data_IF_674991235161
#
_entry.id   IF_674991235161
#
_cell.length_a   1.000
_cell.length_b   1.000
_cell.length_c   1.000
_cell.angle_alpha   90.00
_cell.angle_beta   90.00
_cell.angle_gamma   90.00
#
_symmetry.space_group_name_H-M   'P 1'
#
loop_
_entity.id
_entity.type
_entity.pdbx_description
1 polymer ?
#
# COMPACT_ATOMS: atom_id res chain seq x y z
N UNK A 1 -21.03 -39.76 44.66
CA UNK A 1 -20.88 -37.90 44.64
C UNK A 1 -21.98 -37.89 43.16
N UNK A 2 -22.97 -37.17 43.63
CA UNK A 2 -23.33 -36.97 41.94
C UNK A 2 -22.97 -35.53 41.81
N UNK A 3 -22.69 -35.22 40.70
CA UNK A 3 -22.18 -33.53 40.40
C UNK A 3 -23.85 -33.07 39.59
N UNK A 4 -24.39 -32.26 39.88
CA UNK A 4 -25.37 -31.51 39.11
C UNK A 4 -25.24 -31.01 38.19
N UNK A 5 -25.19 -31.23 36.75
CA UNK A 5 -25.65 -30.27 35.34
C UNK A 5 -25.74 -29.23 35.61
N UNK A 6 -24.42 -27.98 35.57
CA UNK A 6 -24.61 -26.84 35.16
C UNK A 6 -25.23 -25.93 34.42
N UNK A 7 -26.31 -25.54 34.78
CA UNK A 7 -27.27 -24.46 33.65
C UNK A 7 -26.00 -23.63 32.87
N UNK A 8 -26.45 -23.47 31.48
CA UNK A 8 -25.38 -22.88 30.69
C UNK A 8 -26.42 -21.63 30.52
N UNK A 9 -26.05 -20.31 30.63
CA UNK A 9 -26.73 -19.25 30.70
C UNK A 9 -27.12 -18.95 29.47
N UNK A 10 -28.62 -18.49 29.47
CA UNK A 10 -29.60 -18.42 28.56
C UNK A 10 -29.15 -17.27 27.69
N UNK A 11 -28.23 -17.19 26.22
CA UNK A 11 -28.11 -15.55 25.87
C UNK A 11 -29.17 -15.52 25.08
N UNK A 12 -30.02 -14.40 24.91
CA UNK A 12 -31.30 -13.71 24.48
C UNK A 12 -30.24 -13.72 22.83
N UNK A 13 -31.36 -14.11 22.33
CA UNK A 13 -31.24 -14.26 20.45
C UNK A 13 -31.92 -12.68 20.39
N UNK A 14 -30.27 -11.93 19.62
CA UNK A 14 -30.48 -11.19 19.20
C UNK A 14 -30.98 -11.51 17.76
N UNK A 15 -31.77 -10.68 17.46
CA UNK A 15 -31.87 -10.78 15.98
C UNK A 15 -31.31 -10.35 15.55
N UNK A 16 -30.44 -10.76 14.26
CA UNK A 16 -29.38 -10.19 13.51
C UNK A 16 -29.99 -9.49 12.70
N UNK A 17 -30.22 -8.26 12.64
CA UNK A 17 -30.44 -7.16 11.67
C UNK A 17 -28.97 -7.51 10.23
N UNK A 18 -29.01 -8.10 9.13
CA UNK A 18 -28.29 -8.47 8.34
C UNK A 18 -27.19 -6.93 8.69
N UNK A 19 -26.05 -6.70 8.40
CA UNK A 19 -25.24 -5.16 8.44
C UNK A 19 -25.33 -5.73 6.64
N UNK A 20 -25.45 -4.81 6.07
CA UNK A 20 -25.22 -4.24 5.03
C UNK A 20 -23.76 -4.18 4.45
N UNK A 21 -23.34 -5.28 3.25
CA UNK A 21 -22.01 -4.79 2.71
C UNK A 21 -21.69 -4.01 2.18
N UNK A 22 -20.79 -3.30 2.60
CA UNK A 22 -20.13 -2.62 2.28
C UNK A 22 -18.88 -2.40 1.30
N UNK A 23 -18.93 -1.90 -0.15
CA UNK A 23 -16.99 -2.21 -0.68
C UNK A 23 -16.22 -1.87 0.03
N UNK A 24 -15.07 -2.27 -0.02
CA UNK A 24 -13.68 -1.84 0.96
C UNK A 24 -13.52 -0.61 -0.05
N UNK A 25 -13.02 0.62 1.31
CA UNK A 25 -12.32 1.45 0.80
C UNK A 25 -11.07 1.11 -0.56
N UNK A 26 -10.99 2.06 -1.35
CA UNK A 26 -9.63 2.20 -2.10
C UNK A 26 -8.21 2.29 -1.48
N UNK A 27 -7.11 1.45 -2.21
CA UNK A 27 -6.37 1.49 -1.31
C UNK A 27 -5.29 2.12 -2.26
N UNK A 28 -3.84 2.37 -1.52
CA UNK A 28 -2.67 2.73 -2.59
C UNK A 28 -2.06 1.11 -2.96
N UNK A 29 -1.62 1.75 -4.49
CA UNK A 29 -0.87 0.60 -4.81
C UNK A 29 1.06 1.43 -4.28
N UNK A 30 1.79 -0.17 -4.53
CA UNK A 30 2.33 -0.22 -3.86
C UNK A 30 3.45 -1.12 -4.62
N UNK A 31 4.24 -0.51 -5.45
CA UNK A 31 5.47 -2.16 -6.27
C UNK A 31 6.79 -1.65 -5.19
N UNK A 32 7.36 -2.99 -5.38
CA UNK A 32 8.80 -3.18 -4.37
C UNK A 32 9.31 -3.44 -6.46
N UNK A 33 10.31 -2.89 -6.73
CA UNK A 33 11.22 -3.13 -8.02
C UNK A 33 12.45 -3.66 -7.55
N UNK A 34 13.40 -4.92 -8.15
CA UNK A 34 14.48 -5.50 -7.72
C UNK A 34 15.08 -5.67 -9.12
N UNK A 35 16.40 -5.13 -9.16
CA UNK A 35 17.19 -5.27 -10.50
C UNK A 35 18.63 -4.73 -10.11
N UNK A 36 19.64 -5.83 -11.19
CA UNK A 36 20.84 -4.98 -11.24
C UNK A 36 21.61 -3.75 -12.10
N UNK A 37 19.85 -3.48 -12.83
CA UNK A 37 19.97 -2.88 -14.14
C UNK A 37 19.13 -1.42 -13.17
N UNK A 38 19.17 -0.09 -13.42
CA UNK A 38 18.38 0.63 -12.53
C UNK A 38 17.49 1.69 -13.85
N UNK A 39 17.95 1.23 -14.88
CA UNK A 39 17.12 1.66 -16.12
C UNK A 39 15.37 0.85 -16.33
N UNK A 40 15.71 -0.47 -15.35
CA UNK A 40 14.83 -1.08 -15.78
C UNK A 40 13.67 -0.78 -14.47
N UNK A 41 13.81 0.28 -13.95
CA UNK A 41 12.66 0.97 -12.94
C UNK A 41 12.44 1.87 -13.65
N UNK A 42 12.64 2.65 -14.09
CA UNK A 42 12.21 3.72 -15.42
C UNK A 42 11.36 2.98 -16.34
N UNK A 43 11.90 2.06 -17.11
CA UNK A 43 11.09 1.20 -18.10
C UNK A 43 9.28 0.51 -17.35
N UNK A 44 9.49 -0.17 -15.79
CA UNK A 44 8.90 -0.54 -15.35
C UNK A 44 7.51 0.04 -15.22
N UNK A 45 8.18 1.80 -14.60
CA UNK A 45 7.42 3.06 -14.15
C UNK A 45 6.54 3.22 -15.78
N UNK A 46 7.15 3.30 -16.94
CA UNK A 46 6.67 3.57 -17.98
C UNK A 46 5.97 2.45 -18.52
N UNK A 47 5.67 1.44 -18.19
CA UNK A 47 4.99 0.02 -18.63
C UNK A 47 3.64 0.20 -17.80
N UNK A 48 3.73 0.47 -16.19
CA UNK A 48 2.86 0.60 -15.46
C UNK A 48 1.71 1.89 -15.58
N UNK A 49 2.45 2.73 -15.86
CA UNK A 49 1.97 4.37 -15.68
C UNK A 49 -0.14 4.05 -16.65
N UNK A 50 0.21 3.64 -17.60
CA UNK A 50 -1.18 3.59 -18.37
C UNK A 50 -2.29 3.27 -18.02
N UNK A 51 -2.15 1.88 -16.66
CA UNK A 51 -2.80 1.84 -16.01
C UNK A 51 -3.23 2.07 -14.43
N UNK A 52 -2.45 2.53 -13.97
CA UNK A 52 -2.54 3.23 -12.57
C UNK A 52 -2.09 4.68 -12.48
N UNK A 53 -2.02 5.27 -13.54
CA UNK A 53 -1.49 6.74 -13.40
C UNK A 53 0.06 6.92 -13.53
N UNK A 54 0.49 8.33 -13.41
CA UNK A 54 1.47 9.21 -12.75
C UNK A 54 2.17 8.28 -11.63
N UNK A 55 3.51 7.97 -11.74
CA UNK A 55 4.16 7.55 -9.92
C UNK A 55 4.00 8.79 -9.53
N UNK A 56 3.45 8.72 -7.87
CA UNK A 56 3.32 9.82 -6.91
C UNK A 56 4.16 10.03 -5.91
N UNK A 57 4.74 8.74 -5.77
CA UNK A 57 5.71 8.72 -4.82
C UNK A 57 6.74 7.90 -5.20
N UNK A 58 8.06 7.92 -4.56
CA UNK A 58 9.01 6.63 -4.87
C UNK A 58 9.85 7.13 -3.67
N UNK A 59 10.86 5.93 -3.62
CA UNK A 59 11.59 5.91 -2.34
C UNK A 59 13.10 6.58 -3.68
N UNK A 60 14.37 6.06 -2.77
CA UNK A 60 15.77 6.35 -3.09
C UNK A 60 16.01 5.21 -3.53
N UNK A 61 16.86 4.93 -4.35
CA UNK A 61 17.50 3.21 -5.14
C UNK A 61 18.45 3.24 -3.65
N UNK A 62 18.31 2.10 -3.48
CA UNK A 62 19.50 1.72 -2.46
C UNK A 62 20.15 -0.01 -2.51
N UNK A 63 21.17 -0.02 -2.09
CA UNK A 63 21.20 -1.64 -2.55
C UNK A 63 20.93 -2.57 -1.66
N UNK A 64 20.73 -3.64 -2.51
CA UNK A 64 19.86 -4.74 -1.69
C UNK A 64 20.92 -6.24 -1.49
N UNK A 65 21.07 -6.07 -0.04
CA UNK A 65 22.51 -7.09 0.08
C UNK A 65 22.13 -8.49 0.98
N UNK A 66 20.59 -8.84 1.07
CA UNK A 66 19.84 -9.67 1.97
C UNK A 66 20.09 -11.03 2.07
N UNK A 67 20.32 -11.64 0.20
CA UNK A 67 21.02 -13.11 -0.06
C UNK A 67 21.21 -13.22 -1.13
N UNK A 68 21.88 -13.83 -1.47
CA UNK A 68 22.56 -14.34 -2.41
C UNK A 68 21.57 -15.56 -3.72
N UNK A 69 19.99 -15.42 -3.14
CA UNK A 69 19.18 -16.12 -4.04
C UNK A 69 18.74 -15.83 -5.35
N UNK A 70 18.97 -14.73 -5.44
CA UNK A 70 18.52 -14.19 -7.04
C UNK A 70 19.80 -13.81 -7.49
N UNK A 71 20.71 -14.38 -7.40
CA UNK A 71 22.17 -14.11 -7.99
C UNK A 71 22.06 -14.79 -9.10
N UNK A 72 21.62 -16.47 -9.31
CA UNK A 72 21.62 -16.74 -10.43
C UNK A 72 21.11 -16.69 -11.84
N UNK A 73 19.10 -15.94 -11.07
CA UNK A 73 18.64 -15.60 -12.05
C UNK A 73 19.04 -13.76 -12.57
N UNK A 74 19.25 -13.08 -11.55
CA UNK A 74 19.55 -11.71 -11.72
C UNK A 74 20.87 -11.04 -11.54
N UNK A 75 21.63 -11.53 -11.38
CA UNK A 75 23.42 -11.13 -10.56
C UNK A 75 23.87 -10.96 -9.48
N UNK A 76 24.68 -9.81 -9.17
CA UNK A 76 24.81 -9.71 -8.10
C UNK A 76 24.52 -7.99 -8.43
N UNK A 77 24.84 -7.42 -6.99
CA UNK A 77 24.84 -5.88 -6.93
C UNK A 77 23.32 -5.13 -7.07
N UNK A 78 22.46 -6.18 -6.89
CA UNK A 78 20.88 -5.75 -7.03
C UNK A 78 20.89 -4.51 -6.31
N UNK A 79 19.84 -3.97 -7.13
CA UNK A 79 19.66 -2.53 -6.37
C UNK A 79 17.77 -2.44 -6.00
N UNK A 80 17.45 -2.00 -5.14
CA UNK A 80 16.01 -1.94 -4.36
C UNK A 80 14.95 -0.84 -4.60
N UNK A 81 13.94 -0.58 -5.18
CA UNK A 81 13.47 0.92 -5.27
C UNK A 81 12.47 0.71 -5.25
N UNK A 82 11.09 1.47 -4.29
CA UNK A 82 9.84 1.27 -4.40
C UNK A 82 9.04 2.66 -5.22
N UNK A 83 8.31 2.29 -5.16
CA UNK A 83 7.33 3.62 -6.25
C UNK A 83 5.21 3.08 -5.95
N UNK A 84 5.09 4.38 -5.52
CA UNK A 84 3.34 4.06 -6.00
C UNK A 84 2.94 5.50 -6.42
N UNK A 85 1.79 4.99 -7.17
CA UNK A 85 1.14 5.34 -8.30
C UNK A 85 -0.35 6.47 -7.88
N UNK A 86 -0.68 7.43 -8.50
CA UNK A 86 -1.69 8.44 -8.49
C UNK A 86 -3.08 7.72 -7.98
N UNK A 87 -2.95 6.79 -9.02
CA UNK A 87 -4.79 5.90 -9.32
C UNK A 87 -4.64 4.95 -7.63
N UNK A 88 -5.90 5.41 -6.85
CA UNK A 88 -5.88 4.40 -5.71
C UNK A 88 -6.81 3.04 -6.25
N UNK A 89 -6.34 2.16 -5.93
CA UNK A 89 -6.92 1.04 -6.64
C UNK A 89 -7.87 0.11 -5.96
N UNK A 90 -8.66 -0.71 -6.30
CA UNK A 90 -9.38 -1.37 -5.42
C UNK A 90 -8.53 -2.81 -4.65
N UNK A 91 -8.72 -3.24 -3.46
CA UNK A 91 -8.24 -4.13 -2.82
C UNK A 91 -8.33 -5.93 -3.67
N UNK A 92 -9.42 -5.75 -4.17
CA UNK A 92 -9.30 -6.93 -4.67
C UNK A 92 -8.87 -7.24 -6.30
N UNK A 93 -8.33 -6.04 -6.86
CA UNK A 93 -7.40 -6.26 -7.68
C UNK A 93 -6.24 -6.32 -7.83
N UNK A 94 -6.19 -7.20 -6.72
CA UNK A 94 -4.29 -7.62 -6.26
C UNK A 94 -3.87 -8.63 -6.98
N UNK A 95 -4.93 -9.85 -7.25
CA UNK A 95 -4.83 -10.70 -7.89
C UNK A 95 -4.00 -10.59 -9.40
N UNK A 96 -4.97 -9.77 -9.94
CA UNK A 96 -4.66 -9.41 -11.17
C UNK A 96 -3.91 -8.36 -11.69
N UNK A 97 -3.11 -7.79 -10.82
CA UNK A 97 -1.76 -6.63 -10.62
C UNK A 97 -1.15 -7.61 -10.35
N UNK A 98 -0.77 -8.74 -9.97
CA UNK A 98 0.25 -9.71 -10.01
C UNK A 98 0.96 -10.36 -10.96
N UNK A 99 -0.67 -11.34 -11.77
CA UNK A 99 -0.64 -11.48 -13.06
C UNK A 99 0.10 -10.39 -14.37
N UNK A 100 -0.22 -9.12 -13.80
CA UNK A 100 0.11 -8.24 -15.13
C UNK A 100 1.29 -7.83 -14.80
N UNK A 101 2.04 -7.50 -13.55
CA UNK A 101 3.59 -7.34 -13.17
C UNK A 101 4.23 -8.84 -13.06
N UNK A 102 3.76 -9.89 -13.21
CA UNK A 102 4.34 -11.07 -13.63
C UNK A 102 4.71 -11.06 -15.70
N UNK A 103 3.88 -10.84 -16.13
CA UNK A 103 3.42 -10.17 -17.46
C UNK A 103 4.65 -9.40 -17.78
N UNK A 104 4.51 -8.33 -17.02
CA UNK A 104 6.18 -7.30 -17.77
C UNK A 104 7.39 -7.33 -17.27
N UNK A 105 7.16 -8.57 -15.93
CA UNK A 105 8.94 -9.34 -15.43
C UNK A 105 9.16 -9.92 -16.81
N UNK A 106 8.46 -11.01 -17.03
CA UNK A 106 8.80 -11.99 -18.76
C UNK A 106 9.12 -11.25 -19.96
N UNK A 107 8.28 -10.04 -20.20
CA UNK A 107 8.56 -9.11 -21.26
C UNK A 107 10.01 -8.64 -21.01
N UNK A 108 10.26 -8.18 -20.08
CA UNK A 108 12.04 -7.86 -20.02
C UNK A 108 13.52 -9.09 -19.50
N UNK A 109 12.42 -10.31 -19.59
CA UNK A 109 13.56 -11.20 -19.67
C UNK A 109 14.25 -11.44 -20.86
N UNK A 110 15.92 -11.80 -20.24
CA UNK A 110 16.73 -12.38 -21.05
C UNK A 110 16.44 -13.15 -21.96
N UNK A 111 16.96 -13.50 -23.55
CA UNK A 111 16.83 -14.78 -24.01
C UNK A 111 17.30 -15.91 -23.22
N UNK A 112 16.71 -17.18 -23.35
CA UNK A 112 16.68 -18.32 -22.68
C UNK A 112 18.57 -18.49 -22.66
N UNK A 113 19.00 -18.24 -23.78
CA UNK A 113 20.37 -18.30 -24.00
C UNK A 113 21.35 -17.64 -23.27
N UNK A 114 21.15 -17.08 -22.38
CA UNK A 114 22.08 -15.94 -21.76
C UNK A 114 22.02 -16.08 -19.92
N UNK A 115 21.80 -17.28 -19.50
CA UNK A 115 22.16 -18.14 -18.34
C UNK A 115 21.42 -17.02 -17.48
N UNK A 116 20.11 -17.17 -16.67
CA UNK A 116 19.00 -16.28 -15.70
C UNK A 116 18.23 -15.56 -16.61
N UNK A 117 16.91 -15.61 -16.33
CA UNK A 117 16.37 -14.97 -17.49
C UNK A 117 15.30 -13.74 -16.81
N UNK A 118 15.27 -13.67 -15.61
CA UNK A 118 14.76 -12.85 -14.92
C UNK A 118 15.70 -11.42 -14.71
N UNK A 119 15.52 -10.49 -15.35
CA UNK A 119 16.27 -8.78 -15.13
C UNK A 119 15.59 -8.06 -13.87
N UNK A 120 14.23 -8.41 -13.59
CA UNK A 120 13.63 -7.62 -13.09
C UNK A 120 12.72 -8.34 -12.29
N UNK A 121 12.66 -7.75 -11.09
CA UNK A 121 11.30 -8.14 -10.32
C UNK A 121 10.55 -6.99 -9.53
N UNK A 122 9.08 -7.34 -9.92
CA UNK A 122 8.36 -6.25 -9.65
C UNK A 122 7.14 -7.04 -8.15
N UNK A 123 7.29 -6.66 -7.36
CA UNK A 123 6.34 -7.22 -6.56
C UNK A 123 5.47 -6.09 -6.33
N UNK A 124 4.42 -6.24 -6.68
CA UNK A 124 2.86 -5.46 -6.45
C UNK A 124 2.49 -5.62 -4.91
N UNK A 125 2.10 -4.64 -4.18
CA UNK A 125 1.46 -4.75 -3.33
C UNK A 125 0.01 -3.63 -3.06
N UNK A 126 -0.61 -3.36 -1.70
CA UNK A 126 -1.28 -2.14 -1.32
C UNK A 126 -1.25 -1.95 0.24
N UNK A 127 -1.00 -0.48 0.53
CA UNK A 127 -1.09 0.35 1.26
C UNK A 127 -2.83 0.69 1.44
N UNK A 128 -3.10 0.35 2.68
CA UNK A 128 -4.55 1.02 3.50
C UNK A 128 -4.35 1.70 4.35
N UNK A 129 -4.66 2.19 5.45
CA UNK A 129 -4.47 3.15 6.66
C UNK A 129 -3.97 1.79 8.04
N UNK A 130 -4.07 0.72 7.74
CA UNK A 130 -3.70 -0.31 8.76
C UNK A 130 -2.65 -1.24 8.60
N UNK A 131 -2.37 -1.32 7.37
CA UNK A 131 -1.42 -2.18 6.95
C UNK A 131 -0.83 -2.08 5.34
N UNK A 132 0.60 -2.86 5.01
CA UNK A 132 0.88 -3.20 3.70
C UNK A 132 0.15 -4.63 3.66
N UNK A 133 -0.07 -4.91 2.36
CA UNK A 133 -0.40 -6.37 2.10
C UNK A 133 0.55 -6.51 0.55
N UNK A 134 1.08 -7.58 0.24
CA UNK A 134 1.97 -7.86 -0.90
C UNK A 134 1.00 -8.98 -2.24
N UNK A 135 1.22 -9.49 -3.10
CA UNK A 135 0.55 -10.56 -3.05
C UNK A 135 2.03 -11.39 -3.95
N UNK A 136 1.62 -12.79 -4.15
CA UNK A 136 2.69 -13.94 -4.15
C UNK A 136 1.98 -14.84 -5.13
N UNK A 137 2.65 -16.12 -5.82
CA UNK A 137 2.89 -16.76 -6.36
C UNK A 137 2.59 -17.93 -5.78
N UNK A 138 3.63 -17.78 -4.46
CA UNK A 138 4.07 -18.76 -3.52
C UNK A 138 3.05 -18.95 -2.59
N UNK A 139 2.43 -20.09 -2.37
CA UNK A 139 1.64 -20.30 -0.94
C UNK A 139 2.85 -20.48 0.10
N UNK A 140 2.17 -20.21 1.33
CA UNK A 140 3.18 -20.74 2.38
C UNK A 140 1.64 -20.08 3.96
N UNK A 141 1.84 -20.80 5.63
CA UNK A 141 1.22 -20.92 6.26
C UNK A 141 -0.06 -19.29 6.61
N UNK A 142 0.56 -18.54 6.52
CA UNK A 142 0.12 -17.16 6.73
C UNK A 142 -0.46 -16.46 4.98
N UNK A 143 -0.25 -16.86 4.37
CA UNK A 143 -1.01 -16.43 3.10
C UNK A 143 -2.04 -16.88 2.69
N UNK A 144 -3.11 -16.04 2.34
CA UNK A 144 -4.64 -16.24 2.01
C UNK A 144 -4.59 -16.25 0.51
N UNK A 145 -5.34 -17.30 -0.05
CA UNK A 145 -6.01 -17.40 -1.63
C UNK A 145 -6.51 -16.45 -1.96
N UNK A 146 -6.39 -15.88 -2.97
CA UNK A 146 -7.41 -14.91 -3.87
C UNK A 146 -8.05 -15.60 -4.98
N UNK A 147 -7.05 -15.95 -6.07
CA UNK A 147 -7.52 -16.34 -7.49
C UNK A 147 -6.66 -16.68 -8.21
N UNK A 148 -6.58 -17.36 -9.00
CA UNK A 148 -6.03 -17.49 -10.15
C UNK A 148 -4.69 -18.00 -10.04
N UNK A 149 -4.27 -18.45 -8.53
CA UNK A 149 -2.92 -18.78 -8.27
C UNK A 149 -1.87 -17.84 -7.50
N UNK A 150 -2.94 -16.68 -7.28
CA UNK A 150 -2.42 -15.60 -6.42
C UNK A 150 -2.49 -15.69 -4.97
N UNK A 151 -1.64 -15.20 -4.16
CA UNK A 151 -1.77 -15.12 -2.44
C UNK A 151 -2.07 -13.79 -2.17
N UNK A 152 -2.47 -13.49 -0.91
CA UNK A 152 -1.95 -11.90 -0.53
C UNK A 152 -1.54 -12.40 1.04
N UNK A 153 -0.61 -12.00 1.40
CA UNK A 153 0.19 -11.85 2.85
C UNK A 153 0.15 -10.42 3.32
N UNK A 154 0.14 -10.33 4.70
CA UNK A 154 0.02 -9.30 5.27
C UNK A 154 1.37 -8.97 6.03
N UNK A 155 1.74 -7.48 4.96
CA UNK A 155 3.78 -7.66 5.64
C UNK A 155 3.82 -6.64 6.29
N UNK A 156 3.13 -5.95 6.67
CA UNK A 156 3.06 -5.12 7.71
C UNK A 156 1.71 -4.99 8.28
N UNK A 157 1.91 -4.83 9.65
CA UNK A 157 0.85 -3.29 10.31
C UNK A 157 1.06 -2.30 10.66
N UNK A 158 0.42 -1.43 10.52
CA UNK A 158 0.46 -0.22 11.37
C UNK A 158 0.00 -0.02 12.38
N UNK A 159 0.53 0.41 13.53
CA UNK A 159 -0.02 0.46 14.70
C UNK A 159 0.94 1.53 15.78
N UNK A 160 0.20 2.22 16.44
CA UNK A 160 0.68 3.35 17.52
C UNK A 160 2.01 3.89 16.67
N UNK A 161 1.49 4.74 15.26
CA UNK A 161 2.46 5.56 14.83
C UNK A 161 3.81 5.09 14.02
N UNK A 162 3.79 3.73 13.87
CA UNK A 162 4.65 2.76 12.81
C UNK A 162 4.08 1.43 12.31
N UNK A 163 4.73 1.31 11.10
CA UNK A 163 4.54 0.04 10.91
C UNK A 163 5.55 -1.02 11.76
N UNK A 164 4.64 -2.17 11.91
CA UNK A 164 5.37 -3.46 12.80
C UNK A 164 5.16 -4.17 11.70
N UNK A 165 6.56 -5.23 11.77
CA UNK A 165 6.66 -6.85 11.16
C UNK A 165 6.04 -7.65 11.14
N UNK A 166 5.48 -9.00 11.09
CA UNK A 166 5.72 -10.26 11.68
C UNK A 166 6.58 -11.06 11.39
N UNK A 167 6.85 -11.68 11.84
CA UNK A 167 8.05 -13.09 12.18
C UNK A 167 8.10 -13.27 10.62
N UNK A 168 7.40 -13.19 9.85
CA UNK A 168 7.56 -13.72 8.12
C UNK A 168 7.58 -12.42 7.19
N UNK A 169 7.92 -11.35 7.70
CA UNK A 169 7.89 -9.91 7.22
C UNK A 169 9.15 -10.11 6.66
N UNK A 170 9.64 -9.86 4.77
CA UNK A 170 10.53 -9.64 4.39
C UNK A 170 11.74 -8.38 4.75
N UNK A 171 13.16 -9.60 5.44
CA UNK A 171 13.72 -7.73 6.67
C UNK A 171 14.01 -6.71 5.78
N UNK A 172 14.36 -6.48 3.85
CA UNK A 172 14.44 -5.46 3.36
C UNK A 172 12.98 -4.41 3.55
N UNK A 173 11.83 -4.41 3.88
CA UNK A 173 10.87 -4.00 4.69
C UNK A 173 10.62 -3.41 6.04
N UNK A 174 11.78 -3.84 6.31
CA UNK A 174 12.43 -3.23 8.09
C UNK A 174 13.23 -2.47 7.92
N UNK A 175 13.92 -2.28 7.20
CA UNK A 175 14.95 -1.45 6.73
C UNK A 175 14.39 0.08 7.37
N UNK A 176 15.24 0.93 8.04
CA UNK A 176 14.49 2.64 7.93
C UNK A 176 14.55 3.38 6.71
N UNK A 177 15.30 3.43 5.83
CA UNK A 177 14.71 4.08 4.84
C UNK A 177 13.36 3.51 4.24
N UNK A 178 13.31 1.91 4.32
CA UNK A 178 12.00 1.46 3.86
C UNK A 178 10.50 1.84 4.62
N UNK A 179 11.04 1.86 5.77
CA UNK A 179 9.77 2.08 7.35
C UNK A 179 9.21 3.84 7.15
N UNK A 180 10.82 4.37 6.58
CA UNK A 180 10.58 6.11 6.19
C UNK A 180 9.47 6.29 5.59
N UNK A 181 10.26 5.68 3.80
CA UNK A 181 9.27 5.47 3.32
C UNK A 181 7.64 5.37 3.16
N UNK A 182 7.38 3.98 3.79
CA UNK A 182 6.22 3.79 4.07
C UNK A 182 5.13 4.25 4.82
N UNK A 183 6.21 5.45 5.55
CA UNK A 183 4.91 6.47 7.08
C UNK A 183 5.08 7.57 5.79
N UNK A 184 5.52 7.71 5.38
CA UNK A 184 5.30 8.89 4.16
C UNK A 184 4.00 8.78 2.96
N UNK A 185 4.44 7.50 2.32
CA UNK A 185 3.43 6.81 1.57
C UNK A 185 2.22 6.54 1.84
N UNK A 186 1.71 6.27 3.69
CA UNK A 186 0.74 6.20 4.21
C UNK A 186 -0.09 7.60 4.80
N UNK A 187 1.22 8.66 4.71
CA UNK A 187 0.23 10.23 4.73
C UNK A 187 -0.26 10.70 3.24
N UNK A 188 0.65 10.29 2.82
CA UNK A 188 0.09 10.47 1.31
C UNK A 188 -1.36 10.08 0.85
N UNK A 189 -1.51 8.89 1.19
CA UNK A 189 -2.48 7.96 0.91
C UNK A 189 -3.72 8.55 1.46
N UNK A 190 -3.43 9.06 2.91
CA UNK A 190 -4.85 8.93 3.83
C UNK A 190 -5.38 10.43 3.05
N UNK A 191 -4.51 11.43 2.58
CA UNK A 191 -4.20 12.63 1.70
C UNK A 191 -5.66 12.45 0.39
N UNK A 192 -5.72 11.39 0.00
CA UNK A 192 -6.15 11.02 -1.41
C UNK A 192 -7.11 10.76 -0.86
N UNK A 193 -7.57 10.06 -0.13
CA UNK A 193 -8.75 9.28 0.68
C UNK A 193 -9.54 10.45 1.21
N UNK A 194 -8.72 11.85 1.49
CA UNK A 194 -9.84 12.60 1.97
C UNK A 194 -10.35 13.34 0.78
N UNK A 195 -9.86 13.53 -0.13
CA UNK A 195 -10.00 14.08 -1.36
C UNK A 195 -11.24 13.15 -2.02
N UNK A 196 -10.68 12.01 -2.33
CA UNK A 196 -11.78 10.67 -2.65
C UNK A 196 -12.89 10.75 -2.70
N UNK A 197 -13.45 11.23 -0.91
CA UNK A 197 -14.65 11.63 -0.11
C UNK A 197 -14.99 12.85 -0.42
N UNK A 198 -14.40 14.17 -0.97
CA UNK A 198 -15.08 14.81 -0.95
C UNK A 198 -15.83 14.72 -2.02
N UNK A 199 -17.46 15.48 -1.97
CA UNK A 199 -18.35 15.67 -3.55
C UNK A 199 -17.25 16.82 -4.46
N UNK A 200 -17.03 15.94 -5.70
CA UNK A 200 -16.29 17.29 -6.61
C UNK A 200 -17.46 18.05 -6.72
N UNK A 201 -16.96 19.36 -6.31
CA UNK A 201 -17.09 20.82 -6.87
C UNK A 201 -17.93 22.05 -5.80
N UNK A 202 -17.16 21.60 -4.18
CA UNK A 202 -17.42 22.73 -3.27
C UNK A 202 -16.11 23.34 -3.08
N UNK A 203 -15.60 24.33 -4.24
CA UNK A 203 -14.67 24.96 -3.86
C UNK A 203 -15.64 26.34 -3.31
N UNK A 204 -15.37 26.76 -2.06
CA UNK A 204 -16.14 27.53 -1.00
C UNK A 204 -16.16 28.79 -1.85
N UNK A 205 -17.52 29.68 -1.55
CA UNK A 205 -17.21 31.19 -2.04
C UNK A 205 -16.15 32.24 -1.45
N UNK A 206 -15.04 32.54 -2.03
CA UNK A 206 -14.04 33.63 -1.80
C UNK A 206 -14.98 34.61 -0.91
N UNK A 207 -14.20 34.53 0.50
CA UNK A 207 -15.07 35.64 1.02
C UNK A 207 -14.28 37.02 0.53
N UNK A 208 -15.02 37.42 0.11
CA UNK A 208 -15.12 39.36 -0.64
C UNK A 208 -14.76 40.08 0.59
N UNK A 209 -13.46 40.50 1.13
CA UNK A 209 -14.02 41.22 2.32
C UNK A 209 -14.77 42.50 1.44
N UNK A 210 -15.71 42.99 2.24
CA UNK A 210 -16.17 43.64 2.07
C UNK A 210 -17.16 44.19 3.61
N UNK A 211 -16.50 45.29 4.21
CA UNK A 211 -17.03 45.42 5.58
C UNK A 211 -16.02 46.55 5.86
N UNK A 212 -15.77 47.67 5.82
CA UNK A 212 -16.06 48.72 6.69
C UNK A 212 -15.75 48.74 7.84
N UNK A 213 -14.28 49.40 8.51
CA UNK A 213 -13.73 49.90 10.12
C UNK A 213 -14.45 51.00 10.43
N UNK A 214 -15.79 50.84 11.42
CA UNK A 214 -16.48 51.54 12.02
C UNK A 214 -15.40 51.45 13.81
N UNK A 215 -14.94 52.51 13.53
CA UNK A 215 -14.26 52.56 14.70
C UNK A 215 -15.10 52.86 16.19
N UNK A 216 -14.78 52.11 17.06
CA UNK A 216 -14.70 52.03 18.80
C UNK A 216 -13.87 52.38 19.34
N UNK A 217 -13.73 53.70 19.83
CA UNK A 217 -13.26 54.48 21.00
C UNK A 217 -14.04 55.32 21.41
N UNK A 218 -14.20 55.91 22.84
CA UNK A 218 -14.49 55.07 24.09
C UNK A 218 -15.71 56.03 24.80
N UNK A 219 -16.24 55.69 25.85
CA UNK A 219 -16.88 56.37 26.94
C UNK A 219 -15.93 56.37 28.43
N UNK A 220 -15.66 57.13 28.68
CA UNK A 220 -14.97 57.46 30.34
C UNK A 220 -14.27 58.89 30.34
N UNK A 221 -14.58 59.46 31.48
CA UNK A 221 -14.97 59.80 32.44
C UNK A 221 -15.50 60.77 33.10
N UNK A 222 -16.48 61.25 34.11
CA UNK A 222 -17.00 62.13 34.23
C UNK A 222 -16.23 62.34 35.67
N UNK A 223 -15.74 63.84 35.87
CA UNK A 223 -15.01 63.68 37.55
C UNK A 223 -13.94 65.06 37.19
#
# INVERSE_FOLDING_TARGET
>A
MNAEPRQRPDFPFVIHRFLPMSPPKPAKLLVGLLSADPALFDTAEQALRPDYGPVDFRSEVFQWDMTHYYEEEMGKHLLRQFMSFGRLISPAALADLKRHTNRLEQSFARPPTAGGARRLNIDPGYLDATKLVLASTKDQAHRIYLSQGIYAEVTLRYHHGAFHPFAYTYPDYCWPQTQAFLKRLRQRYLEQLRQHRAPPGQEGPGEETSGDRIACAGRGVRG
#
